data_IF_687594093576
#
_entry.id   IF_687594093576
#
_cell.length_a   1.000
_cell.length_b   1.000
_cell.length_c   1.000
_cell.angle_alpha   90.00
_cell.angle_beta   90.00
_cell.angle_gamma   90.00
#
_symmetry.space_group_name_H-M   'P 1'
#
loop_
_entity.id
_entity.type
_entity.pdbx_description
1 polymer ?
#
# COMPACT_ATOMS: atom_id res chain seq x y z
N UNK A 1 5.93 -5.27 26.00
CA UNK A 1 5.39 -4.52 26.06
C UNK A 1 5.24 -3.92 24.74
N UNK A 2 6.04 -3.86 23.74
CA UNK A 2 6.63 -3.29 22.28
C UNK A 2 5.37 -4.26 21.52
N UNK A 3 5.53 -5.62 21.75
CA UNK A 3 4.18 -6.75 20.88
C UNK A 3 2.69 -6.10 21.02
N UNK A 4 2.50 -6.37 22.66
CA UNK A 4 0.89 -5.73 23.07
C UNK A 4 0.62 -4.30 22.31
N UNK A 5 1.32 -3.01 22.42
CA UNK A 5 1.59 -1.80 22.00
C UNK A 5 0.58 -2.47 20.24
N UNK A 6 1.53 -2.94 19.63
CA UNK A 6 1.25 -3.14 17.95
C UNK A 6 0.16 -3.89 17.83
N UNK A 7 -0.32 -4.91 18.51
CA UNK A 7 -1.26 -5.58 18.31
C UNK A 7 -2.95 -4.72 18.40
N UNK A 8 -3.12 -3.91 19.69
CA UNK A 8 -3.66 -2.61 19.61
C UNK A 8 -3.73 -1.74 18.53
N UNK A 9 -2.61 -1.70 18.10
CA UNK A 9 -2.21 -0.41 17.30
C UNK A 9 -3.55 -1.40 15.63
N UNK A 10 -2.49 -2.24 15.35
CA UNK A 10 -3.19 -2.96 14.66
C UNK A 10 -4.95 -3.81 14.49
N UNK A 11 -5.46 -3.40 15.65
CA UNK A 11 -6.94 -4.07 15.95
C UNK A 11 -7.57 -2.71 16.01
N UNK A 12 -7.18 -1.48 16.33
CA UNK A 12 -7.64 -0.01 16.16
C UNK A 12 -7.74 0.54 14.85
N UNK A 13 -7.05 -0.01 14.16
CA UNK A 13 -6.59 0.53 12.54
C UNK A 13 -5.70 0.35 11.77
N UNK A 14 -6.41 -1.23 11.61
CA UNK A 14 -5.59 -2.13 10.44
C UNK A 14 -4.47 -2.46 10.65
N UNK A 15 -3.97 -3.24 9.51
CA UNK A 15 -2.59 -3.60 9.25
C UNK A 15 -1.89 -2.53 8.28
N UNK A 16 -0.63 -2.13 8.20
CA UNK A 16 -0.16 -1.76 7.95
C UNK A 16 0.35 -1.74 6.38
N UNK A 17 0.26 -1.60 5.10
CA UNK A 17 0.84 -1.90 4.29
C UNK A 17 1.28 -0.75 3.00
N UNK A 18 2.32 -1.17 2.14
CA UNK A 18 2.42 -0.57 1.19
C UNK A 18 2.35 -0.54 -0.28
N UNK A 19 2.09 0.19 -0.86
CA UNK A 19 1.85 -0.12 -2.44
C UNK A 19 3.02 1.17 -3.21
N UNK A 20 3.25 1.13 -4.65
CA UNK A 20 3.90 1.63 -5.47
C UNK A 20 2.83 2.30 -6.35
N UNK A 21 2.53 3.60 -6.80
CA UNK A 21 1.73 4.28 -7.44
C UNK A 21 2.66 4.37 -8.70
N UNK A 22 2.35 4.27 -9.99
CA UNK A 22 3.18 4.59 -11.08
C UNK A 22 2.10 6.01 -12.07
N UNK A 23 2.74 6.50 -12.80
CA UNK A 23 1.86 6.94 -13.78
C UNK A 23 2.23 6.87 -14.81
N UNK A 24 1.56 7.18 -15.75
CA UNK A 24 2.41 6.05 -17.50
C UNK A 24 2.87 7.67 -18.54
N UNK A 25 3.71 7.70 -19.17
CA UNK A 25 4.47 8.78 -20.18
C UNK A 25 3.24 9.12 -21.45
N UNK A 26 2.39 10.49 -21.34
CA UNK A 26 1.44 10.90 -21.91
C UNK A 26 0.18 10.46 -22.02
N UNK A 27 -0.07 10.32 -20.44
CA UNK A 27 -1.31 10.05 -20.23
C UNK A 27 -1.39 10.62 -18.52
N UNK A 28 -2.55 10.92 -18.55
CA UNK A 28 -2.87 11.54 -16.88
C UNK A 28 -3.70 10.18 -16.06
N UNK A 29 -3.25 9.09 -16.44
CA UNK A 29 -3.46 8.05 -15.74
C UNK A 29 -2.34 7.52 -14.73
N UNK A 30 -3.21 7.42 -13.59
CA UNK A 30 -1.84 6.78 -12.57
C UNK A 30 -2.48 5.04 -11.71
N UNK A 31 -1.73 4.57 -11.88
CA UNK A 31 -1.94 2.82 -11.39
C UNK A 31 -1.65 2.42 -9.90
N UNK A 32 -2.03 1.79 -9.14
CA UNK A 32 -1.63 0.79 -8.58
C UNK A 32 0.04 -0.24 -9.15
N UNK A 33 1.10 0.06 -9.05
CA UNK A 33 1.67 -1.06 -8.99
C UNK A 33 1.49 -2.50 -8.35
N UNK A 34 1.30 -3.66 -9.37
CA UNK A 34 0.29 -5.08 -9.13
C UNK A 34 0.36 -5.56 -7.83
N UNK A 35 1.06 -5.18 -7.38
CA UNK A 35 1.86 -5.62 -5.61
C UNK A 35 1.14 -4.58 -4.42
N UNK A 36 1.02 -5.49 -3.49
CA UNK A 36 0.66 -4.48 -2.17
C UNK A 36 2.02 -5.49 -1.11
N UNK A 37 2.66 -4.61 -0.63
CA UNK A 37 3.55 -5.14 0.48
C UNK A 37 3.76 -4.60 1.52
N UNK A 38 3.66 -5.65 2.52
CA UNK A 38 4.01 -5.90 4.42
C UNK A 38 4.44 -4.77 4.89
N UNK A 39 5.75 -4.69 3.87
CA UNK A 39 7.00 -3.94 4.44
C UNK A 39 7.27 -2.70 3.54
N UNK A 40 7.59 -1.71 4.21
CA UNK A 40 8.57 -0.62 3.23
C UNK A 40 9.78 -0.75 2.71
N UNK A 41 10.68 -1.60 2.48
CA UNK A 41 11.83 -2.20 2.45
C UNK A 41 11.19 -3.04 0.91
N UNK A 42 10.22 -4.02 0.71
CA UNK A 42 9.86 -4.83 0.10
C UNK A 42 8.98 -3.72 -0.76
N UNK A 43 8.45 -2.60 -0.63
CA UNK A 43 8.40 -1.67 -1.37
C UNK A 43 9.36 -0.94 -2.02
N UNK A 44 9.71 -0.26 -1.72
CA UNK A 44 10.81 0.54 -2.33
C UNK A 44 11.97 -0.44 -3.26
N UNK A 45 12.07 -1.72 -2.72
CA UNK A 45 12.90 -2.93 -3.84
C UNK A 45 12.19 -2.67 -5.04
N UNK A 46 10.99 -2.77 -5.13
CA UNK A 46 9.65 -3.12 -6.08
C UNK A 46 10.16 -1.96 -6.73
N UNK A 47 9.77 -0.29 -5.88
CA UNK A 47 9.89 0.74 -6.60
C UNK A 47 11.19 0.97 -7.69
N UNK A 48 12.29 0.64 -6.63
CA UNK A 48 13.34 0.40 -7.64
C UNK A 48 13.72 0.14 -9.47
N UNK A 49 13.21 -1.48 -9.20
CA UNK A 49 12.76 -2.44 -10.30
C UNK A 49 11.49 -1.28 -11.05
N UNK A 50 11.26 -1.31 -10.84
CA UNK A 50 10.00 -0.49 -11.96
C UNK A 50 10.43 0.80 -12.18
N UNK A 51 11.58 1.66 -11.48
CA UNK A 51 11.54 2.57 -12.08
C UNK A 51 13.26 2.50 -13.12
N UNK A 52 13.36 0.75 -13.52
CA UNK A 52 14.16 1.05 -14.79
C UNK A 52 13.15 0.95 -15.89
N UNK A 53 11.75 0.92 -15.88
CA UNK A 53 10.92 0.95 -16.81
C UNK A 53 10.73 2.30 -17.43
N UNK A 54 11.19 2.82 -18.61
CA UNK A 54 10.69 4.24 -19.35
C UNK A 54 9.67 4.94 -19.45
N UNK A 55 8.63 3.89 -19.39
CA UNK A 55 7.47 4.20 -19.55
C UNK A 55 6.86 4.87 -18.88
N UNK A 56 7.58 5.11 -17.23
CA UNK A 56 6.87 5.40 -16.38
C UNK A 56 7.26 7.18 -16.03
N UNK A 57 6.41 7.87 -15.58
CA UNK A 57 6.98 9.62 -15.20
C UNK A 57 6.68 9.64 -13.94
N UNK A 58 6.11 9.00 -13.33
CA UNK A 58 5.67 9.00 -11.83
C UNK A 58 5.91 7.97 -10.94
N UNK A 59 6.59 7.84 -10.25
CA UNK A 59 6.87 6.58 -9.24
C UNK A 59 7.12 6.82 -7.99
N UNK A 60 5.62 6.81 -7.02
CA UNK A 60 5.52 6.85 -5.54
C UNK A 60 5.71 5.40 -4.60
N UNK A 61 5.96 5.40 -3.65
CA UNK A 61 5.41 4.74 -2.42
C UNK A 61 4.81 4.85 -1.65
N UNK A 62 3.22 4.36 -1.58
CA UNK A 62 2.01 5.09 -0.66
C UNK A 62 2.20 4.02 0.80
N UNK A 63 1.74 4.75 2.09
CA UNK A 63 1.48 3.88 2.82
C UNK A 63 -0.05 4.05 3.04
N UNK A 64 -0.65 2.76 3.30
CA UNK A 64 -2.10 3.04 3.90
C UNK A 64 -2.23 1.90 4.69
N UNK A 65 -3.28 1.74 5.43
CA UNK A 65 -3.35 0.75 6.18
C UNK A 65 -5.13 0.11 5.79
N UNK A 66 -5.18 -1.39 5.69
CA UNK A 66 -6.03 -2.15 5.27
C UNK A 66 -7.28 -2.27 7.09
N UNK A 67 -8.58 -1.90 7.15
CA UNK A 67 -9.53 -2.33 7.96
C UNK A 67 -10.24 -3.70 7.28
N UNK A 68 -10.41 -4.36 7.71
CA UNK A 68 -11.42 -5.47 7.80
C UNK A 68 -12.83 -4.48 8.42
N UNK A 69 -13.57 -4.02 7.34
CA UNK A 69 -14.99 -3.26 7.66
C UNK A 69 -15.98 -4.61 8.08
N UNK A 70 -15.97 -5.28 9.39
CA UNK A 70 -16.57 -5.93 10.07
C UNK A 70 -17.86 -5.43 9.98
N UNK A 71 -18.91 -4.83 8.93
CA UNK A 71 -20.36 -4.30 8.66
C UNK A 71 -20.70 -5.48 9.33
N UNK A 72 -21.34 -5.27 10.83
CA UNK A 72 -21.90 -6.09 11.14
C UNK A 72 -23.88 -5.63 9.72
N UNK A 73 -24.16 -6.72 9.32
CA UNK A 73 -25.23 -6.24 8.75
C UNK A 73 -26.03 -7.02 9.60
N UNK A 74 -26.27 -5.69 10.61
CA UNK A 74 -27.54 -6.14 11.19
C UNK A 74 -28.59 -5.89 10.30
N UNK A 75 -29.17 -7.39 10.12
CA UNK A 75 -31.08 -7.46 9.59
C UNK A 75 -31.62 -6.37 10.01
N UNK A 76 -32.10 -5.52 9.29
CA UNK A 76 -33.01 -5.03 9.69
C UNK A 76 -34.31 -4.68 8.38
#
# INVERSE_FOLDING_TARGET
MKRLLKEISRFLFGDVYYAVIIGERGSDRYDLASQIHSTLASAEAHRRRISETRTYIYIETIRFRSRRLSLRKEAS
#
